data_IF_904473689362
#
_entry.id   IF_904473689362
#
_cell.length_a   1.000
_cell.length_b   1.000
_cell.length_c   1.000
_cell.angle_alpha   90.00
_cell.angle_beta   90.00
_cell.angle_gamma   90.00
#
_symmetry.space_group_name_H-M   'P 1'
#
loop_
_entity.id
_entity.type
_entity.pdbx_description
1 polymer ?
#
# COMPACT_ATOMS: atom_id res chain seq x y z
N UNK A 1 -2.54 -13.67 8.08
CA UNK A 1 -2.81 -12.66 6.60
C UNK A 1 -3.65 -11.71 6.97
N UNK A 2 -3.70 -10.43 6.08
CA UNK A 2 -4.50 -9.44 6.53
C UNK A 2 -5.71 -9.72 5.48
N UNK A 3 -5.78 -10.32 4.58
CA UNK A 3 -6.77 -10.65 3.30
C UNK A 3 -8.01 -11.72 3.96
N UNK A 4 -9.06 -11.73 3.83
CA UNK A 4 -9.88 -12.67 4.56
C UNK A 4 -10.94 -12.53 3.43
N UNK A 5 -12.26 -13.31 4.10
CA UNK A 5 -13.76 -13.92 3.20
C UNK A 5 -14.59 -12.46 3.48
N UNK A 6 -13.86 -11.21 4.58
CA UNK A 6 -15.29 -10.51 5.36
C UNK A 6 -14.20 -9.00 4.65
N UNK A 7 -13.45 -9.24 4.31
CA UNK A 7 -12.25 -7.96 3.35
C UNK A 7 -13.38 -7.21 2.28
N UNK A 8 -13.28 -5.97 2.42
CA UNK A 8 -14.52 -4.46 1.73
C UNK A 8 -13.46 -3.97 1.34
N UNK A 9 -14.02 -3.75 -0.40
CA UNK A 9 -13.60 -2.50 -1.07
C UNK A 9 -14.58 -1.34 -0.71
N UNK A 10 -14.11 -0.07 -0.17
CA UNK A 10 -15.29 0.98 0.44
C UNK A 10 -15.05 2.24 -0.28
N UNK A 11 -15.49 2.69 -1.16
CA UNK A 11 -15.39 4.00 -1.62
C UNK A 11 -16.15 5.03 -0.76
N UNK A 12 -14.89 6.20 -0.60
CA UNK A 12 -15.89 7.38 -0.16
C UNK A 12 -15.78 8.61 -1.08
N UNK A 13 -17.12 9.49 -1.21
CA UNK A 13 -17.00 10.51 -2.34
C UNK A 13 -17.57 11.99 -1.67
N UNK A 14 -17.13 12.89 -1.97
CA UNK A 14 -17.40 14.16 -1.35
C UNK A 14 -19.08 14.59 -2.38
N UNK A 15 -19.55 15.06 -0.91
CA UNK A 15 -20.63 16.04 -1.66
C UNK A 15 -20.74 17.55 -2.11
N UNK A 16 -19.38 18.21 -1.21
CA UNK A 16 -19.26 19.35 -2.19
C UNK A 16 -17.57 18.55 -2.98
N UNK A 17 -17.93 19.65 -3.30
CA UNK A 17 -16.31 19.63 -4.38
C UNK A 17 -15.07 20.00 -3.72
N UNK A 18 -14.62 19.21 -3.06
CA UNK A 18 -13.32 19.29 -2.33
C UNK A 18 -12.34 19.05 -3.20
N UNK A 19 -11.57 19.91 -3.68
CA UNK A 19 -9.98 19.75 -4.56
C UNK A 19 -9.09 19.95 -3.67
N UNK A 20 -8.78 20.45 -2.58
CA UNK A 20 -8.16 20.39 -1.85
C UNK A 20 -7.40 19.29 -0.94
N UNK A 21 -6.56 18.48 -1.41
CA UNK A 21 -5.69 17.48 -0.93
C UNK A 21 -5.86 17.24 0.52
N UNK A 22 -4.99 18.68 1.02
CA UNK A 22 -5.12 18.47 2.76
C UNK A 22 -6.37 18.58 3.43
N UNK A 23 -7.53 19.50 2.64
CA UNK A 23 -8.20 19.10 3.47
C UNK A 23 -8.97 18.09 3.69
N UNK A 24 -9.23 17.73 2.09
CA UNK A 24 -9.54 16.20 2.02
C UNK A 24 -9.16 15.08 2.89
N UNK A 25 -7.98 15.12 3.36
CA UNK A 25 -7.11 14.04 4.24
C UNK A 25 -7.53 14.19 5.60
N UNK A 26 -7.86 15.57 5.93
CA UNK A 26 -8.06 15.92 7.23
C UNK A 26 -9.34 15.78 7.68
N UNK A 27 -10.51 15.38 6.59
CA UNK A 27 -11.62 14.97 6.33
C UNK A 27 -11.55 12.98 6.32
N UNK A 28 -10.67 12.73 5.99
CA UNK A 28 -10.43 11.29 5.89
C UNK A 28 -9.88 10.67 7.09
N UNK A 29 -9.46 11.37 7.80
CA UNK A 29 -8.47 10.92 8.86
C UNK A 29 -9.60 11.01 10.52
N UNK A 30 -10.34 12.26 10.00
CA UNK A 30 -11.95 12.41 11.23
C UNK A 30 -12.45 11.14 11.05
N UNK A 31 -12.45 10.52 9.93
CA UNK A 31 -13.84 9.24 9.12
C UNK A 31 -13.06 8.10 10.17
N UNK A 32 -12.12 7.90 9.83
CA UNK A 32 -11.39 6.89 10.20
C UNK A 32 -11.38 6.75 11.79
N UNK A 33 -11.28 8.17 12.42
CA UNK A 33 -11.49 7.84 14.01
C UNK A 33 -13.29 7.64 13.99
N UNK A 34 -13.41 7.86 13.57
CA UNK A 34 -15.30 8.00 13.62
C UNK A 34 -16.01 6.74 13.53
N UNK A 35 -14.89 5.79 12.64
CA UNK A 35 -15.55 4.65 12.07
C UNK A 35 -14.48 3.85 13.37
N UNK A 36 -13.59 3.67 13.74
CA UNK A 36 -12.85 3.21 15.06
C UNK A 36 -13.68 3.17 16.03
N UNK A 37 -14.18 4.56 16.65
CA UNK A 37 -15.42 4.50 17.59
C UNK A 37 -16.32 4.28 17.64
N UNK A 38 -16.81 4.33 16.38
CA UNK A 38 -18.00 3.01 16.39
C UNK A 38 -17.73 1.76 15.83
N UNK A 39 -16.73 0.75 15.83
CA UNK A 39 -16.37 -0.40 15.77
C UNK A 39 -16.30 -1.07 17.30
N UNK A 40 -15.50 0.01 18.02
CA UNK A 40 -15.12 -0.50 19.46
C UNK A 40 -16.24 -1.13 20.04
N UNK A 41 -17.37 -0.05 19.74
CA UNK A 41 -18.88 0.68 20.65
C UNK A 41 -19.60 -0.45 20.34
N UNK A 42 -19.56 -0.96 19.11
CA UNK A 42 -20.61 -2.17 18.55
C UNK A 42 -20.08 -3.66 18.30
N UNK A 43 -18.81 -3.80 18.35
CA UNK A 43 -18.49 -5.04 17.98
C UNK A 43 -16.84 -5.30 18.82
N UNK A 44 -16.92 -4.32 20.26
CA UNK A 44 -15.80 -4.31 20.73
C UNK A 44 -14.48 -4.62 20.02
N UNK A 45 -14.14 -4.40 18.75
CA UNK A 45 -12.84 -4.20 17.75
C UNK A 45 -12.60 -3.09 17.28
N UNK A 46 -11.26 -3.00 18.62
CA UNK A 46 -10.52 -1.45 18.76
C UNK A 46 -9.25 -1.77 17.01
N UNK A 47 -9.22 -2.70 16.79
CA UNK A 47 -8.37 -2.77 15.87
C UNK A 47 -9.04 -2.99 14.27
N UNK A 48 -9.01 -1.55 13.50
CA UNK A 48 -9.37 -1.69 12.08
C UNK A 48 -8.26 -2.18 11.40
N UNK A 49 -7.95 -2.62 10.67
CA UNK A 49 -6.85 -3.15 9.54
C UNK A 49 -7.44 -2.62 7.70
N UNK A 50 -6.59 -0.88 7.28
CA UNK A 50 -7.28 -0.81 6.17
C UNK A 50 -5.86 -0.04 5.19
N UNK A 51 -5.81 -0.26 4.42
CA UNK A 51 -5.10 0.11 2.62
C UNK A 51 -6.15 1.36 2.36
N UNK A 52 -5.79 2.21 2.27
CA UNK A 52 -6.57 3.36 1.17
C UNK A 52 -5.55 4.56 0.53
N UNK A 53 -6.23 5.08 -0.71
CA UNK A 53 -5.63 6.18 -1.54
C UNK A 53 -6.73 6.75 -2.24
N UNK A 54 -6.30 8.25 -2.42
CA UNK A 54 -6.83 9.27 -3.03
C UNK A 54 -6.69 9.15 -4.46
N UNK A 55 -7.74 9.72 -4.79
CA UNK A 55 -7.67 10.03 -6.62
C UNK A 55 -8.53 11.08 -6.88
N UNK A 56 -8.72 11.61 -8.48
CA UNK A 56 -9.01 12.75 -8.55
C UNK A 56 -10.59 12.35 -9.54
N UNK A 57 -11.57 12.31 -9.23
CA UNK A 57 -12.84 11.68 -9.46
C UNK A 57 -12.91 12.54 -11.08
N UNK A 58 -12.37 11.90 -12.28
CA UNK A 58 -12.35 12.33 -13.82
C UNK A 58 -13.61 12.55 -14.05
N UNK A 59 -15.01 11.43 -14.04
CA UNK A 59 -16.33 11.78 -14.26
C UNK A 59 -16.52 13.21 -13.70
N UNK A 60 -16.38 13.38 -12.57
CA UNK A 60 -16.91 14.97 -11.88
C UNK A 60 -15.91 15.99 -12.37
N UNK A 61 -14.55 15.61 -12.74
CA UNK A 61 -14.11 17.00 -13.24
C UNK A 61 -14.70 16.92 -14.90
N UNK A 62 -14.86 16.03 -15.48
CA UNK A 62 -15.79 16.38 -16.84
C UNK A 62 -17.12 17.27 -16.52
N UNK A 63 -18.05 16.79 -15.60
CA UNK A 63 -19.29 17.35 -15.77
C UNK A 63 -19.28 19.43 -15.02
N UNK A 64 -17.57 19.14 -13.84
CA UNK A 64 -18.08 20.66 -13.53
C UNK A 64 -16.91 21.00 -13.65
N UNK A 65 -16.06 20.97 -14.49
CA UNK A 65 -14.55 21.18 -14.46
C UNK A 65 -13.58 21.34 -13.45
N UNK A 66 -14.22 20.62 -11.87
CA UNK A 66 -13.55 20.28 -10.89
C UNK A 66 -12.96 19.20 -10.54
N UNK A 67 -11.40 18.61 -10.25
CA UNK A 67 -11.18 17.72 -9.67
C UNK A 67 -11.60 17.45 -8.20
N UNK A 68 -12.56 16.70 -8.02
CA UNK A 68 -13.03 16.25 -6.63
C UNK A 68 -12.25 15.25 -6.43
N UNK A 69 -12.06 15.18 -5.18
CA UNK A 69 -11.20 13.96 -4.51
C UNK A 69 -12.14 13.01 -4.16
N UNK A 70 -11.64 11.63 -4.16
CA UNK A 70 -12.66 10.81 -3.89
C UNK A 70 -11.50 9.18 -3.49
N UNK A 71 -11.68 9.04 -1.85
CA UNK A 71 -10.90 8.16 -1.39
C UNK A 71 -11.03 6.55 -1.67
N UNK A 72 -10.50 5.67 -2.02
CA UNK A 72 -10.46 4.14 -2.34
C UNK A 72 -9.86 3.65 -1.33
N UNK A 73 -10.89 2.67 -0.99
CA UNK A 73 -10.47 1.57 0.71
C UNK A 73 -10.30 0.21 0.60
N UNK A 74 -9.22 -0.79 1.02
CA UNK A 74 -9.37 -2.08 1.44
C UNK A 74 -9.30 -2.34 2.66
N UNK A 75 -11.09 -2.45 3.32
CA UNK A 75 -10.83 -2.56 4.88
C UNK A 75 -10.88 -4.66 5.10
N UNK A 76 -10.11 -4.54 5.86
CA UNK A 76 -9.91 -5.97 6.37
C UNK A 76 -10.48 -6.28 6.87
N UNK A 77 -10.76 -7.81 6.96
CA UNK A 77 -11.72 -8.32 8.02
C UNK A 77 -12.68 -7.65 9.00
N UNK A 78 -13.61 -6.52 7.68
CA UNK A 78 -14.19 -5.88 8.29
C UNK A 78 -16.02 -6.28 8.99
N UNK A 79 -16.43 -6.15 9.78
CA UNK A 79 -17.93 -6.64 10.13
C UNK A 79 -19.00 -5.92 9.05
N UNK A 80 -19.67 -6.75 8.86
CA UNK A 80 -21.35 -6.17 8.08
C UNK A 80 -21.75 -4.67 8.86
N UNK A 81 -21.37 -3.52 8.13
CA UNK A 81 -22.25 -2.33 8.59
C UNK A 81 -23.19 -2.05 7.47
N UNK A 82 -24.53 -1.61 7.88
CA UNK A 82 -25.31 -1.21 6.92
C UNK A 82 -24.94 -0.08 5.91
N UNK A 83 -24.48 0.28 4.98
CA UNK A 83 -24.88 1.38 4.14
C UNK A 83 -24.91 2.68 4.43
N UNK A 84 -25.92 2.84 5.05
CA UNK A 84 -26.63 4.51 5.34
C UNK A 84 -25.66 4.62 7.04
N UNK A 85 -25.67 3.87 7.34
CA UNK A 85 -24.75 3.80 9.00
C UNK A 85 -23.00 3.86 8.59
N UNK A 86 -22.99 3.64 7.47
CA UNK A 86 -21.34 4.30 7.42
C UNK A 86 -21.47 5.32 7.14
N UNK A 87 -22.45 5.79 5.46
CA UNK A 87 -22.46 7.40 5.15
C UNK A 87 -22.98 7.64 6.17
N UNK A 88 -23.25 7.61 7.46
CA UNK A 88 -23.71 8.92 8.61
C UNK A 88 -22.29 9.12 9.40
N UNK A 89 -21.18 7.29 8.85
CA UNK A 89 -20.49 7.82 9.75
C UNK A 89 -19.20 8.48 9.07
N UNK A 90 -19.35 8.57 7.42
CA UNK A 90 -18.91 9.55 6.71
C UNK A 90 -19.07 10.84 6.60
N UNK A 91 -20.10 11.36 7.11
CA UNK A 91 -20.61 12.51 7.19
C UNK A 91 -20.25 13.98 6.02
N UNK A 92 -19.88 13.18 5.10
CA UNK A 92 -19.01 14.25 3.69
C UNK A 92 -19.47 13.66 2.46
N UNK A 93 -20.61 13.62 2.29
CA UNK A 93 -21.16 12.63 1.37
C UNK A 93 -21.69 11.10 1.21
N UNK A 94 -20.66 10.55 -0.09
CA UNK A 94 -21.72 8.80 -0.78
C UNK A 94 -20.46 7.96 -0.21
N UNK A 95 -20.99 6.88 -0.06
CA UNK A 95 -20.30 5.57 -0.24
C UNK A 95 -20.95 4.60 -0.69
N UNK A 96 -19.58 3.71 -1.24
CA UNK A 96 -19.73 2.53 -1.66
C UNK A 96 -19.18 1.46 -1.57
N UNK A 97 -19.96 0.47 -0.91
CA UNK A 97 -19.35 -0.75 -0.37
C UNK A 97 -19.48 -1.85 -0.79
N UNK A 98 -18.71 -2.59 -1.20
CA UNK A 98 -18.53 -4.10 -2.32
C UNK A 98 -17.88 -4.95 -1.08
N UNK A 99 -18.68 -6.40 -0.70
CA UNK A 99 -17.59 -7.25 0.23
C UNK A 99 -16.49 -8.02 -0.93
N UNK A 100 -15.31 -8.31 -1.15
CA UNK A 100 -14.71 -9.09 -1.86
C UNK A 100 -15.04 -10.02 -2.20
N UNK A 101 -15.46 -10.59 -3.22
CA UNK A 101 -15.20 -12.24 -3.69
C UNK A 101 -14.73 -13.12 -2.60
N UNK A 102 -15.03 -14.60 -2.65
CA UNK A 102 -14.04 -15.53 -2.09
C UNK A 102 -13.28 -15.95 -2.58
N UNK A 103 -13.69 -16.25 -4.28
CA UNK A 103 -13.13 -16.58 -5.55
C UNK A 103 -11.83 -15.57 -5.92
N UNK A 104 -12.09 -14.83 -5.46
CA UNK A 104 -11.14 -13.75 -6.06
C UNK A 104 -9.29 -14.00 -5.40
N UNK A 105 -8.46 -14.03 -5.79
CA UNK A 105 -7.40 -14.28 -5.09
C UNK A 105 -6.34 -13.03 -4.87
N UNK A 106 -6.01 -12.84 -3.61
CA UNK A 106 -5.56 -11.86 -2.93
C UNK A 106 -4.26 -11.13 -3.84
N UNK A 107 -3.63 -11.51 -4.77
CA UNK A 107 -3.14 -10.67 -6.01
C UNK A 107 -3.95 -9.78 -6.81
N UNK A 108 -5.02 -10.84 -7.13
CA UNK A 108 -5.93 -9.82 -8.05
C UNK A 108 -6.49 -8.65 -7.04
N UNK A 109 -6.76 -8.98 -5.57
CA UNK A 109 -6.94 -7.14 -5.08
C UNK A 109 -5.88 -6.89 -5.03
N UNK A 110 -4.62 -7.02 -4.53
CA UNK A 110 -3.77 -6.23 -5.05
C UNK A 110 -3.53 -5.28 -6.14
N UNK A 111 -3.75 -6.12 -7.59
CA UNK A 111 -3.92 -5.35 -8.48
C UNK A 111 -4.91 -4.36 -8.52
N UNK A 112 -6.04 -4.84 -8.42
CA UNK A 112 -7.19 -4.07 -8.31
C UNK A 112 -7.13 -2.50 -7.32
N UNK A 113 -6.41 -2.69 -6.45
CA UNK A 113 -5.89 -1.43 -5.53
C UNK A 113 -4.90 -0.95 -5.97
N UNK A 114 -3.64 -1.59 -6.62
CA UNK A 114 -2.39 -0.80 -7.40
C UNK A 114 -2.59 -0.09 -8.93
N UNK A 115 -3.89 -0.29 -9.65
CA UNK A 115 -4.71 0.51 -10.46
C UNK A 115 -4.79 2.28 -9.58
N UNK A 116 -5.82 2.14 -8.59
CA UNK A 116 -5.95 3.06 -7.85
C UNK A 116 -4.52 3.90 -7.06
N UNK A 117 -3.32 3.49 -7.38
CA UNK A 117 -2.60 3.75 -6.49
C UNK A 117 -1.49 4.71 -7.48
N UNK A 118 -1.64 3.92 -8.84
CA UNK A 118 -1.40 4.50 -10.30
C UNK A 118 -1.56 5.72 -10.70
N UNK A 119 -2.70 6.55 -10.59
CA UNK A 119 -4.07 7.32 -11.10
C UNK A 119 -3.18 8.34 -10.06
N UNK A 120 -2.88 9.39 -11.05
CA UNK A 120 -2.34 10.30 -10.59
C UNK A 120 -1.10 10.82 -9.72
N UNK A 121 -0.29 9.76 -10.24
CA UNK A 121 0.88 9.52 -9.60
C UNK A 121 2.22 10.79 -9.82
N UNK A 122 2.12 11.30 -10.61
CA UNK A 122 2.51 12.51 -11.02
C UNK A 122 2.07 13.86 -9.60
N UNK A 123 0.99 13.79 -9.67
CA UNK A 123 0.37 14.82 -8.41
C UNK A 123 0.67 13.83 -6.62
N UNK A 124 0.80 12.68 -7.21
CA UNK A 124 1.09 12.06 -5.40
C UNK A 124 1.93 12.12 -5.24
N UNK A 125 3.29 12.00 -5.83
CA UNK A 125 4.78 11.93 -5.90
C UNK A 125 4.95 13.28 -5.06
N UNK A 126 4.11 14.67 -5.23
CA UNK A 126 4.93 15.77 -5.08
C UNK A 126 3.81 15.97 -3.58
N UNK A 127 3.28 14.96 -2.99
CA UNK A 127 1.95 15.13 -1.81
C UNK A 127 2.60 14.30 -0.91
N UNK A 128 2.10 14.24 0.79
CA UNK A 128 2.60 13.55 1.73
C UNK A 128 1.14 12.83 1.65
N UNK A 129 1.22 12.00 2.29
CA UNK A 129 -0.02 10.75 2.20
C UNK A 129 -1.10 10.41 0.73
N UNK A 130 -0.29 9.84 -0.23
CA UNK A 130 -0.80 9.56 -1.21
C UNK A 130 -1.07 8.39 -0.99
N UNK A 131 -1.16 7.53 -0.21
CA UNK A 131 -1.22 6.57 0.41
C UNK A 131 -1.29 6.26 2.28
N UNK A 132 -2.43 5.95 2.85
CA UNK A 132 -2.71 5.37 3.93
C UNK A 132 -3.08 4.24 4.63
N UNK A 133 -2.56 3.22 5.71
CA UNK A 133 -2.15 2.30 5.92
C UNK A 133 -2.73 2.44 7.19
N UNK A 134 -3.27 1.19 8.20
CA UNK A 134 -3.15 0.95 9.56
C UNK A 134 -1.73 0.55 10.08
N UNK A 135 -1.69 0.79 10.98
CA UNK A 135 -0.16 0.66 11.49
C UNK A 135 0.11 -1.09 11.83
N UNK A 136 -1.50 -1.95 12.13
CA UNK A 136 -1.23 -3.04 12.63
C UNK A 136 -1.61 -4.08 11.41
N UNK A 137 -0.76 -3.95 10.12
CA UNK A 137 -0.79 -4.53 8.96
C UNK A 137 -0.01 -5.44 9.08
N UNK A 138 -0.02 -6.79 9.15
CA UNK A 138 1.20 -7.67 8.71
C UNK A 138 1.73 -7.68 7.31
N UNK A 139 2.95 -7.33 8.13
CA UNK A 139 3.82 -6.65 6.88
C UNK A 139 4.41 -8.00 6.00
N UNK A 140 4.92 -8.11 4.77
CA UNK A 140 5.78 -9.29 3.94
C UNK A 140 7.19 -9.02 4.89
N UNK A 141 7.43 -10.35 5.19
CA UNK A 141 8.72 -10.47 5.32
C UNK A 141 9.42 -10.25 4.12
N UNK A 142 10.60 -9.23 4.62
CA UNK A 142 11.70 -8.86 3.16
C UNK A 142 12.74 -9.23 3.68
N UNK A 143 13.25 -10.56 2.76
CA UNK A 143 14.90 -10.11 2.95
C UNK A 143 15.54 -9.63 1.94
N UNK A 144 16.53 -8.65 2.12
CA UNK A 144 17.27 -7.64 0.84
C UNK A 144 18.52 -7.87 1.51
N UNK A 145 19.16 -8.75 0.27
CA UNK A 145 20.72 -8.72 -0.03
C UNK A 145 21.15 -8.05 -1.04
N UNK A 146 22.19 -7.84 -1.01
CA UNK A 146 23.15 -6.98 -1.58
C UNK A 146 24.22 -7.55 -2.17
N UNK A 147 24.25 -8.20 -3.95
CA UNK A 147 25.13 -9.06 -4.14
C UNK A 147 26.14 -7.94 -5.20
N UNK A 148 27.51 -7.63 -4.73
CA UNK A 148 28.23 -7.13 -5.56
C UNK A 148 28.95 -7.77 -6.94
N UNK A 149 28.88 -9.50 -6.74
CA UNK A 149 29.14 -10.12 -7.31
C UNK A 149 27.85 -11.18 -8.08
N UNK A 150 27.78 -11.43 -9.35
CA UNK A 150 26.73 -11.64 -9.81
C UNK A 150 26.32 -13.38 -9.59
N UNK A 151 27.71 -13.93 -9.66
CA UNK A 151 27.95 -15.31 -9.91
C UNK A 151 26.77 -15.85 -8.56
N UNK A 152 27.03 -14.89 -7.41
CA UNK A 152 26.07 -15.61 -5.80
C UNK A 152 24.84 -14.93 -6.08
N UNK A 153 24.31 -14.39 -6.71
CA UNK A 153 22.56 -13.80 -7.38
C UNK A 153 22.08 -15.02 -8.09
N UNK A 154 23.14 -15.42 -8.68
CA UNK A 154 22.39 -16.78 -10.12
C UNK A 154 22.38 -17.90 -9.06
N UNK A 155 23.24 -18.09 -8.46
CA UNK A 155 23.65 -19.39 -7.45
C UNK A 155 22.12 -19.63 -6.46
N UNK A 156 21.53 -17.93 -5.79
CA UNK A 156 20.52 -17.91 -5.10
C UNK A 156 19.30 -17.97 -6.09
N UNK A 157 19.30 -17.55 -7.11
CA UNK A 157 18.57 -17.46 -8.22
C UNK A 157 17.68 -19.16 -8.33
N UNK A 158 18.78 -20.25 -8.79
CA UNK A 158 18.83 -21.39 -9.01
C UNK A 158 18.17 -22.39 -7.72
N UNK A 159 18.12 -21.79 -6.82
CA UNK A 159 17.73 -22.46 -5.78
C UNK A 159 16.06 -22.03 -5.19
N UNK A 160 15.79 -21.37 -5.45
CA UNK A 160 14.29 -20.13 -5.08
C UNK A 160 13.46 -20.23 -6.42
N UNK A 161 11.78 -20.42 -5.91
CA UNK A 161 10.92 -20.08 -6.87
C UNK A 161 10.64 -18.59 -6.87
N UNK A 162 11.20 -17.90 -8.01
CA UNK A 162 11.09 -16.77 -8.50
C UNK A 162 9.91 -16.04 -8.79
N UNK A 163 9.08 -15.09 -7.89
CA UNK A 163 7.88 -14.49 -7.95
C UNK A 163 7.97 -13.61 -9.10
N UNK A 164 9.02 -12.79 -9.50
CA UNK A 164 9.04 -11.46 -10.05
C UNK A 164 10.77 -10.99 -10.42
N UNK A 165 11.16 -10.65 -11.24
CA UNK A 165 12.54 -10.07 -11.78
C UNK A 165 11.88 -8.55 -12.63
N UNK A 166 12.61 -7.93 -11.97
CA UNK A 166 13.01 -6.77 -12.91
C UNK A 166 14.53 -6.49 -13.13
N UNK A 167 15.35 -5.44 -14.42
CA UNK A 167 16.30 -5.03 -13.99
C UNK A 167 15.93 -3.63 -14.09
N UNK A 168 16.95 -2.44 -13.97
CA UNK A 168 16.80 -1.00 -13.43
C UNK A 168 18.19 -0.34 -13.78
N UNK A 169 18.50 0.93 -14.42
CA UNK A 169 20.03 1.57 -13.98
C UNK A 169 20.00 2.20 -13.31
N UNK A 170 20.25 2.08 -12.10
CA UNK A 170 20.23 3.56 -11.24
C UNK A 170 21.48 3.76 -11.36
N UNK A 171 21.42 5.46 -11.12
CA UNK A 171 22.75 6.20 -11.12
C UNK A 171 23.59 6.59 -9.67
N UNK A 172 24.33 6.71 -9.23
CA UNK A 172 25.30 6.96 -8.33
C UNK A 172 26.05 7.97 -8.94
N UNK A 173 26.07 9.11 -7.83
CA UNK A 173 27.25 10.03 -8.13
C UNK A 173 28.51 9.68 -6.87
N UNK A 174 29.60 8.90 -7.74
CA UNK A 174 30.91 9.27 -7.00
C UNK A 174 32.01 9.92 -7.67
N UNK A 175 32.84 10.23 -7.09
CA UNK A 175 34.05 11.05 -7.21
C UNK A 175 33.86 11.75 -8.16
N UNK A 176 32.97 12.93 -8.34
CA UNK A 176 31.99 14.06 -9.25
C UNK A 176 31.36 13.19 -10.25
N UNK A 177 31.72 12.05 -10.50
CA UNK A 177 30.99 11.51 -11.93
C UNK A 177 29.26 11.17 -11.62
N UNK A 178 29.11 10.99 -12.72
CA UNK A 178 27.45 9.70 -12.89
C UNK A 178 27.66 8.39 -13.22
N UNK A 179 28.00 7.47 -12.74
CA UNK A 179 27.76 6.83 -13.11
C UNK A 179 26.62 5.33 -12.86
N UNK A 180 26.19 5.37 -13.74
CA UNK A 180 25.15 4.17 -14.24
C UNK A 180 25.65 2.94 -13.97
N UNK A 181 24.58 1.74 -12.82
CA UNK A 181 25.47 0.85 -12.26
C UNK A 181 23.60 0.16 -13.01
N UNK A 182 24.11 -1.01 -13.13
CA UNK A 182 22.78 -2.33 -13.65
C UNK A 182 22.46 -2.87 -12.44
N UNK A 183 21.38 -2.39 -11.95
CA UNK A 183 20.56 -3.73 -10.62
C UNK A 183 19.65 -4.18 -11.30
N UNK A 184 19.78 -5.37 -11.02
CA UNK A 184 18.90 -6.65 -11.09
C UNK A 184 18.34 -7.13 -9.67
N UNK A 185 16.58 -7.60 -9.86
CA UNK A 185 16.10 -7.50 -8.57
C UNK A 185 15.51 -8.48 -8.90
N UNK A 186 15.19 -9.41 -7.72
CA UNK A 186 14.58 -10.21 -7.68
C UNK A 186 13.68 -10.75 -6.57
N UNK A 187 12.38 -10.70 -6.89
CA UNK A 187 11.28 -11.07 -5.44
C UNK A 187 11.23 -12.81 -5.31
N UNK A 188 11.57 -13.23 -4.77
CA UNK A 188 11.13 -14.65 -4.36
C UNK A 188 10.54 -15.19 -3.26
N UNK A 189 9.26 -16.03 -3.54
CA UNK A 189 8.33 -16.90 -2.95
C UNK A 189 8.87 -17.78 -2.04
N UNK A 190 9.11 -17.37 -0.76
CA UNK A 190 9.31 -18.66 0.29
C UNK A 190 8.04 -19.25 0.60
N UNK A 191 7.99 -20.36 -0.14
CA UNK A 191 6.67 -21.65 0.51
C UNK A 191 7.16 -21.87 2.10
N UNK A 192 7.61 -21.43 2.64
CA UNK A 192 8.36 -22.43 3.96
C UNK A 192 8.63 -21.07 5.10
N UNK A 193 7.08 -20.35 5.32
CA UNK A 193 7.56 -19.16 6.53
C UNK A 193 7.35 -19.57 7.96
N UNK A 194 8.13 -21.19 8.29
CA UNK A 194 8.26 -21.55 9.16
C UNK A 194 9.68 -22.61 9.76
N UNK A 195 10.49 -21.04 10.66
CA UNK A 195 12.12 -21.88 10.75
C UNK A 195 13.08 -21.24 9.41
N UNK A 196 13.48 -19.46 9.81
CA UNK A 196 14.97 -19.82 10.11
C UNK A 196 15.31 -18.54 11.22
N UNK A 197 15.65 -19.26 12.59
CA UNK A 197 16.65 -18.05 13.14
C UNK A 197 17.77 -17.48 12.75
N UNK A 198 17.48 -16.13 13.53
CA UNK A 198 18.92 -15.36 13.45
C UNK A 198 19.80 -16.03 13.50
N UNK A 199 20.77 -15.41 11.96
CA UNK A 199 22.26 -15.33 12.23
C UNK A 199 22.24 -14.00 11.81
N UNK A 200 23.06 -13.28 12.51
CA UNK A 200 24.04 -11.98 12.04
C UNK A 200 25.11 -12.49 12.14
N UNK A 201 25.74 -12.62 11.57
CA UNK A 201 27.53 -12.59 10.88
C UNK A 201 27.43 -11.42 10.39
N UNK A 202 27.64 -10.27 11.05
CA UNK A 202 28.49 -9.08 11.22
C UNK A 202 29.64 -9.89 10.31
N UNK A 203 30.51 -9.46 9.06
CA UNK A 203 31.85 -9.62 9.19
C UNK A 203 32.19 -8.36 8.90
N UNK A 204 32.55 -8.19 10.20
CA UNK A 204 34.03 -7.12 10.04
C UNK A 204 35.38 -7.32 9.55
N UNK A 205 35.48 -7.21 8.17
CA UNK A 205 36.53 -6.89 7.74
C UNK A 205 36.70 -6.69 6.43
N UNK A 206 36.49 -5.25 6.79
CA UNK A 206 37.47 -4.23 6.18
C UNK A 206 37.30 -2.98 6.85
N UNK A 207 37.39 -2.66 7.78
CA UNK A 207 38.09 -1.42 8.34
C UNK A 207 39.23 -0.93 7.14
N UNK A 208 39.07 0.29 6.50
CA UNK A 208 39.73 1.57 7.16
C UNK A 208 39.18 2.88 6.44
N UNK A 209 39.33 3.55 7.08
CA UNK A 209 38.66 5.01 6.37
C UNK A 209 39.57 5.87 4.83
N UNK A 210 38.55 6.72 4.59
CA UNK A 210 38.94 8.69 4.52
C UNK A 210 38.02 9.12 4.21
N UNK A 211 38.01 10.89 4.81
CA UNK A 211 37.29 11.58 4.77
C UNK A 211 36.41 11.64 3.87
#
# INVERSE_FOLDING_TARGET
MNYDNDSKFLTLTFRDNITDIEVANNLFNKFIKRLKYYLKEKFQKSILKYIATWEIQEKRKETTGLGVIHYHIILFSFPYINANKLETIWNHGFIKINKLKSSVTPERVGLYISKYFTKNLSEKATKKKAVFTSRNLEKPFLHVSYHQDISIAEKVIECEDIAFTSQYVTRQFVNEEWIEDVVNYYVIENKDTKKVEHSRKEDLSKTTPYL
#
